data_IF_899173251988
#
_entry.id   IF_899173251988
#
_cell.length_a   1.000
_cell.length_b   1.000
_cell.length_c   1.000
_cell.angle_alpha   90.00
_cell.angle_beta   90.00
_cell.angle_gamma   90.00
#
_symmetry.space_group_name_H-M   'P 1'
#
loop_
_entity.id
_entity.type
_entity.pdbx_description
1 polymer ?
#
# COMPACT_ATOMS: atom_id res chain seq x y z
N UNK A 1 -2.29 -10.29 -5.50
CA UNK A 1 -1.85 -9.44 -4.59
C UNK A 1 -0.51 -9.18 -4.13
N UNK A 2 0.43 -9.09 -4.63
CA UNK A 2 1.68 -8.83 -5.15
C UNK A 2 2.22 -7.46 -5.19
N UNK A 3 1.12 -6.97 -6.71
CA UNK A 3 1.38 -5.53 -6.86
C UNK A 3 0.52 -4.88 -5.55
N UNK A 4 -0.39 -4.98 -5.01
CA UNK A 4 -1.13 -4.86 -4.03
C UNK A 4 -0.20 -4.20 -2.43
N UNK A 5 0.73 -5.53 -2.17
CA UNK A 5 1.38 -5.67 -1.32
C UNK A 5 2.71 -4.27 -1.30
N UNK A 6 2.91 -5.05 -2.43
CA UNK A 6 4.32 -3.59 -3.22
C UNK A 6 3.79 -2.50 -2.63
N UNK A 7 2.76 -1.97 -3.85
CA UNK A 7 2.07 -0.53 -3.95
C UNK A 7 1.46 -0.09 -2.23
N UNK A 8 1.70 -0.56 -1.23
CA UNK A 8 0.89 -0.54 -0.22
C UNK A 8 2.62 0.19 0.74
N UNK A 9 3.35 -1.18 0.67
CA UNK A 9 4.59 -0.50 1.17
C UNK A 9 4.95 0.53 0.65
N UNK A 10 5.03 0.88 -0.81
CA UNK A 10 5.71 1.99 -1.24
C UNK A 10 4.95 3.02 -1.16
N UNK A 11 3.04 3.42 -0.99
CA UNK A 11 2.58 4.32 -0.52
C UNK A 11 2.95 4.66 0.90
N UNK A 12 3.05 3.41 1.76
CA UNK A 12 2.99 4.22 2.95
C UNK A 12 4.81 4.84 3.14
N UNK A 13 5.48 4.46 2.51
CA UNK A 13 6.98 5.40 2.81
C UNK A 13 6.96 6.63 1.67
N UNK A 14 6.24 7.05 0.96
CA UNK A 14 6.27 7.84 -0.34
C UNK A 14 5.62 8.94 0.86
N UNK A 15 4.14 8.79 1.45
CA UNK A 15 3.28 9.55 2.25
C UNK A 15 4.34 9.97 3.24
N UNK A 16 5.07 9.49 4.06
CA UNK A 16 5.72 10.03 4.85
C UNK A 16 6.59 10.39 4.77
N UNK A 17 7.75 10.26 3.36
CA UNK A 17 8.93 10.76 3.36
C UNK A 17 8.40 12.22 2.26
N UNK A 18 7.67 12.10 1.70
CA UNK A 18 6.91 13.45 0.59
C UNK A 18 6.32 14.53 1.61
N UNK A 19 5.65 14.19 2.84
CA UNK A 19 5.66 15.35 3.57
C UNK A 19 5.91 16.44 4.19
N UNK A 20 5.52 17.67 4.48
CA UNK A 20 6.10 18.80 4.36
C UNK A 20 7.03 18.93 5.57
N UNK A 21 7.20 17.94 6.86
CA UNK A 21 8.36 17.39 8.05
C UNK A 21 9.13 16.10 7.36
N UNK A 22 8.50 15.73 5.87
CA UNK A 22 9.57 14.28 5.71
C UNK A 22 10.66 14.86 5.15
N UNK A 23 11.33 13.55 4.75
CA UNK A 23 13.43 13.77 4.93
C UNK A 23 13.07 14.41 3.23
N UNK A 24 12.06 14.32 2.47
CA UNK A 24 12.29 14.66 0.97
C UNK A 24 11.05 15.70 0.91
N UNK A 25 10.22 16.98 1.51
CA UNK A 25 8.88 17.51 1.48
C UNK A 25 8.88 17.44 -0.50
N UNK A 26 7.62 17.27 -1.05
CA UNK A 26 7.62 17.36 -2.21
C UNK A 26 6.42 18.63 -2.40
N UNK A 27 5.76 19.64 -3.68
CA UNK A 27 5.25 20.12 -3.73
C UNK A 27 3.87 18.96 -4.45
N UNK A 28 2.59 19.47 -4.18
CA UNK A 28 1.56 18.79 -3.84
C UNK A 28 0.94 17.97 -5.07
N UNK A 29 1.70 18.95 -6.56
CA UNK A 29 1.69 17.80 -7.70
C UNK A 29 2.16 16.81 -8.27
N UNK A 30 3.15 16.51 -7.06
CA UNK A 30 4.36 15.60 -6.78
C UNK A 30 3.76 14.45 -6.21
N UNK A 31 2.70 14.96 -4.62
CA UNK A 31 2.08 14.01 -4.20
C UNK A 31 1.78 13.41 -4.95
N UNK A 32 0.47 13.78 -5.88
CA UNK A 32 -0.26 13.38 -6.50
C UNK A 32 0.28 12.84 -7.83
N UNK A 33 1.15 12.79 -8.38
CA UNK A 33 1.59 12.21 -9.53
C UNK A 33 2.43 10.77 -8.53
N UNK A 34 2.76 10.48 -7.61
CA UNK A 34 3.18 9.41 -6.75
C UNK A 34 2.30 9.00 -5.84
N UNK A 35 1.40 9.24 -5.02
CA UNK A 35 0.52 8.78 -4.19
C UNK A 35 -1.06 8.60 -5.47
N UNK A 36 -1.39 8.77 -5.74
CA UNK A 36 -2.68 9.24 -6.76
C UNK A 36 -2.40 8.52 -7.83
N UNK A 37 -1.26 8.79 -8.85
CA UNK A 37 -1.19 8.11 -9.63
C UNK A 37 -0.30 7.11 -10.14
N UNK A 38 1.16 7.41 -9.66
CA UNK A 38 1.72 5.86 -9.92
C UNK A 38 1.23 4.78 -8.67
N UNK A 39 0.82 4.74 -7.61
CA UNK A 39 0.50 3.96 -6.60
C UNK A 39 -0.68 3.56 -6.40
N UNK A 40 -1.77 4.76 -6.62
CA UNK A 40 -3.45 4.01 -7.52
C UNK A 40 -3.30 2.98 -9.06
N UNK A 41 -2.28 3.45 -9.73
CA UNK A 41 -2.24 2.83 -11.08
C UNK A 41 -1.58 1.17 -11.19
N UNK A 42 -0.54 1.63 -10.14
CA UNK A 42 0.01 0.03 -10.03
C UNK A 42 -0.98 -1.07 -9.10
N UNK A 43 -1.44 -0.60 -7.93
CA UNK A 43 -2.30 -1.75 -7.31
C UNK A 43 -3.60 -1.35 -7.96
N UNK A 44 -4.67 -2.28 -7.61
CA UNK A 44 -5.92 -2.76 -8.03
C UNK A 44 -6.80 -3.12 -7.34
N UNK A 45 -7.93 -2.61 -6.63
CA UNK A 45 -9.00 -3.47 -5.71
C UNK A 45 -9.74 -3.76 -7.10
N UNK A 46 -10.34 -3.60 -7.60
CA UNK A 46 -11.10 -4.41 -8.71
C UNK A 46 -10.34 -5.98 -9.43
N UNK A 47 -9.41 -5.98 -9.16
CA UNK A 47 -8.87 -7.31 -9.89
C UNK A 47 -8.91 -7.97 -8.56
N UNK A 48 -8.50 -7.98 -7.45
CA UNK A 48 -8.75 -8.12 -6.18
C UNK A 48 -10.29 -8.70 -6.03
N UNK A 49 -11.42 -7.91 -6.17
CA UNK A 49 -12.60 -8.57 -6.04
C UNK A 49 -12.90 -9.49 -7.12
N UNK A 50 -12.26 -9.46 -8.32
CA UNK A 50 -12.84 -10.60 -9.07
C UNK A 50 -12.68 -11.72 -9.06
N UNK A 51 -11.23 -11.82 -8.63
CA UNK A 51 -10.29 -12.90 -7.98
C UNK A 51 -10.80 -13.78 -6.58
N UNK A 52 -11.53 -12.52 -5.85
CA UNK A 52 -11.84 -13.18 -5.00
C UNK A 52 -13.41 -14.15 -4.98
N UNK A 53 -14.03 -12.93 -6.06
CA UNK A 53 -15.45 -14.13 -6.04
C UNK A 53 -15.61 -15.64 -7.04
N UNK A 54 -13.99 -15.18 -7.79
CA UNK A 54 -13.86 -17.04 -8.66
C UNK A 54 -13.50 -17.94 -7.42
N UNK A 55 -12.65 -17.64 -6.34
CA UNK A 55 -12.06 -18.67 -5.44
C UNK A 55 -13.32 -18.89 -4.76
N UNK A 56 -14.24 -17.96 -4.50
CA UNK A 56 -15.34 -18.34 -3.67
C UNK A 56 -16.66 -19.04 -4.48
N UNK A 57 -16.65 -19.10 -5.82
CA UNK A 57 -17.62 -19.75 -6.46
C UNK A 57 -17.11 -20.81 -7.10
N UNK A 58 -15.89 -20.88 -6.93
CA UNK A 58 -15.03 -22.60 -7.04
C UNK A 58 -15.06 -23.18 -6.11
N UNK A 59 -15.45 -22.29 -4.65
CA UNK A 59 -16.29 -23.23 -3.30
C UNK A 59 -14.71 -23.49 -2.84
N UNK A 60 -13.57 -22.56 -3.19
CA UNK A 60 -12.23 -22.53 -2.22
C UNK A 60 -12.26 -21.77 -1.22
N UNK A 61 -13.08 -21.84 0.00
CA UNK A 61 -12.90 -20.78 0.86
C UNK A 61 -12.10 -20.92 2.02
N UNK A 62 -11.06 -21.65 2.09
CA UNK A 62 -9.89 -21.15 2.76
C UNK A 62 -9.03 -20.26 1.72
N UNK A 63 -8.96 -20.82 0.59
CA UNK A 63 -7.78 -19.69 -0.24
C UNK A 63 -8.57 -18.34 -0.11
N UNK A 64 -9.89 -18.66 -0.74
CA UNK A 64 -10.66 -17.08 -0.49
C UNK A 64 -10.27 -16.14 0.62
N UNK A 65 -10.55 -16.67 2.36
CA UNK A 65 -10.27 -16.08 3.31
C UNK A 65 -8.70 -15.96 3.73
N UNK A 66 -7.83 -16.42 2.99
CA UNK A 66 -5.85 -16.39 3.05
C UNK A 66 -6.06 -15.59 2.26
N UNK A 67 -6.75 -14.76 0.89
CA UNK A 67 -6.90 -14.14 0.09
C UNK A 67 -6.75 -12.72 0.79
N UNK A 68 -7.98 -12.43 1.35
CA UNK A 68 -8.31 -11.37 1.72
C UNK A 68 -7.56 -10.93 2.96
N UNK A 69 -7.51 -11.81 3.82
CA UNK A 69 -6.48 -11.44 5.29
C UNK A 69 -5.11 -10.97 4.75
N UNK A 70 -4.52 -11.79 3.73
CA UNK A 70 -2.95 -11.82 3.51
C UNK A 70 -2.99 -10.39 2.60
N UNK A 71 -4.37 -9.89 1.79
CA UNK A 71 -4.02 -8.85 1.14
C UNK A 71 -4.79 -7.36 1.87
N UNK A 72 -5.58 -7.31 3.05
CA UNK A 72 -5.78 -6.57 3.56
C UNK A 72 -4.68 -6.49 5.30
N UNK A 73 -4.86 -6.88 5.79
CA UNK A 73 -3.87 -7.26 6.99
C UNK A 73 -2.02 -6.96 6.20
N UNK A 74 -2.08 -8.21 5.53
CA UNK A 74 -0.34 -7.82 5.03
C UNK A 74 -0.28 -6.02 4.11
N UNK A 75 -1.34 -5.80 3.30
CA UNK A 75 -1.35 -4.31 3.21
C UNK A 75 -1.23 -3.68 4.18
N UNK A 76 -1.85 -3.47 5.23
CA UNK A 76 -1.83 -2.97 6.54
C UNK A 76 -0.39 -2.80 6.78
N UNK A 77 0.08 -3.93 6.96
CA UNK A 77 1.46 -4.24 7.91
C UNK A 77 2.62 -3.14 7.46
N UNK A 78 2.40 -3.53 5.78
CA UNK A 78 3.34 -3.46 4.83
C UNK A 78 3.54 -1.82 4.45
N UNK A 79 2.12 -1.39 4.67
CA UNK A 79 1.90 0.18 4.72
C UNK A 79 2.30 1.26 5.71
N UNK A 80 2.55 0.76 7.25
CA UNK A 80 2.87 0.69 8.43
C UNK A 80 4.12 0.65 8.39
N UNK A 81 4.72 -0.19 7.93
CA UNK A 81 6.20 -1.13 7.96
C UNK A 81 6.88 0.42 6.86
N UNK A 82 6.49 0.58 5.83
CA UNK A 82 6.84 1.84 4.55
C UNK A 82 6.93 2.90 5.69
N UNK A 83 5.83 3.66 6.15
CA UNK A 83 6.11 5.00 7.04
C UNK A 83 7.40 4.58 7.97
N UNK A 84 7.38 3.54 8.91
CA UNK A 84 8.49 3.72 10.01
C UNK A 84 10.11 3.67 9.39
N UNK A 85 9.80 2.99 7.78
CA UNK A 85 11.71 3.36 7.07
C UNK A 85 11.83 4.38 6.82
N UNK A 86 10.67 5.01 6.71
CA UNK A 86 10.30 6.47 6.15
C UNK A 86 10.69 7.55 7.27
N UNK A 87 10.90 7.29 8.29
CA UNK A 87 10.79 7.77 9.70
C UNK A 87 12.15 9.00 9.80
N UNK A 88 11.79 10.41 9.75
CA UNK A 88 13.07 11.06 9.65
C UNK A 88 13.46 10.87 11.17
N UNK A 89 15.44 10.50 11.34
CA UNK A 89 15.74 10.36 12.05
C UNK A 89 15.57 11.44 13.33
N UNK A 90 14.86 11.12 14.60
CA UNK A 90 14.99 12.25 15.61
C UNK A 90 16.63 12.74 15.90
N UNK A 91 16.46 14.29 15.70
CA UNK A 91 17.50 15.07 16.07
C UNK A 91 17.04 15.33 17.05
N UNK A 92 17.43 14.55 18.33
CA UNK A 92 17.41 15.15 19.97
C UNK A 92 18.01 16.11 19.85
N UNK A 93 17.60 17.40 20.12
CA UNK A 93 17.75 18.78 20.18
C UNK A 93 17.84 18.80 21.99
#
# INVERSE_FOLDING_TARGET
MAVNLLGSLLIGWLALVSQPAGRYPMPAWQQQFWLSGFCGGLTTFSLFSLELLQLLTAGQLLLAAGYVLLTLIGGAALCAFGMRVAEPARVDV
#
